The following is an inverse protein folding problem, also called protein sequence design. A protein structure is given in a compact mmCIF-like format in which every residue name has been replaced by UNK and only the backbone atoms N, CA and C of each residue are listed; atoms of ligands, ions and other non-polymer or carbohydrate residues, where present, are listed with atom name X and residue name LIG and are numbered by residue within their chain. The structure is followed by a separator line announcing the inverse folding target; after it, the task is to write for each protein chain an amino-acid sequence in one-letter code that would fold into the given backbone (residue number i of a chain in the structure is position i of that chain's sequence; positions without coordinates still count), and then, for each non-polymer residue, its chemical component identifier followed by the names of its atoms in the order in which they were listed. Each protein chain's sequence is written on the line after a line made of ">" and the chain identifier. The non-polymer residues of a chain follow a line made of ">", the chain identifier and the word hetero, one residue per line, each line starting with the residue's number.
data_IF_968500562050
#
_entry.id   IF_968500562050
#
_cell.length_a   1.000
_cell.length_b   1.000
_cell.length_c   1.000
_cell.angle_alpha   90.00
_cell.angle_beta   90.00
_cell.angle_gamma   90.00
#
_symmetry.space_group_name_H-M   'P 1'
#
loop_
_entity.id
_entity.type
_entity.pdbx_description
1 polymer ?
#
# COMPACT_ATOMS: atom_id res chain seq x y z
N UNK A 1 14.80 3.71 -32.77
CA UNK A 1 14.23 3.55 -31.59
C UNK A 1 12.94 4.83 -31.81
N UNK A 2 12.04 4.92 -30.74
CA UNK A 2 10.60 5.58 -31.25
C UNK A 2 11.09 7.20 -30.52
N UNK A 3 12.33 7.27 -29.70
CA UNK A 3 11.93 8.71 -28.98
C UNK A 3 11.32 8.70 -27.55
N UNK A 4 11.04 7.48 -27.55
CA UNK A 4 10.66 7.42 -25.76
C UNK A 4 11.50 7.50 -25.00
N UNK A 5 11.13 8.55 -23.88
CA UNK A 5 12.29 8.05 -22.81
C UNK A 5 12.51 6.90 -22.04
N UNK A 6 13.99 6.74 -21.85
CA UNK A 6 14.67 5.42 -21.28
C UNK A 6 15.35 6.01 -19.90
N UNK A 7 15.21 4.64 -18.91
CA UNK A 7 15.88 4.91 -17.62
C UNK A 7 17.30 4.67 -18.03
N UNK A 8 18.36 5.70 -17.65
CA UNK A 8 19.78 6.28 -17.73
C UNK A 8 20.11 5.46 -15.95
N UNK A 9 21.24 5.30 -16.22
CA UNK A 9 22.02 5.05 -15.05
C UNK A 9 24.00 5.27 -15.09
N UNK A 10 24.19 6.21 -14.55
CA UNK A 10 25.66 6.86 -15.19
C UNK A 10 25.72 7.30 -16.85
N UNK A 11 24.52 7.78 -16.87
CA UNK A 11 24.94 8.38 -18.38
C UNK A 11 24.79 6.97 -19.63
N UNK A 12 24.48 5.60 -18.54
CA UNK A 12 24.23 4.95 -19.84
C UNK A 12 22.61 4.45 -19.70
N UNK A 13 22.30 3.73 -20.83
CA UNK A 13 20.91 3.20 -20.87
C UNK A 13 20.90 2.00 -20.14
N UNK A 14 20.12 2.11 -19.27
CA UNK A 14 20.01 1.14 -18.27
C UNK A 14 19.91 -0.39 -18.72
N UNK A 15 19.54 -0.76 -20.07
CA UNK A 15 19.29 -2.24 -20.73
C UNK A 15 21.26 -2.74 -21.27
N UNK A 16 21.72 -1.38 -21.10
CA UNK A 16 22.96 -1.41 -21.45
C UNK A 16 23.76 -1.05 -20.38
N UNK A 17 23.51 -0.98 -19.32
CA UNK A 17 24.37 -0.62 -18.44
C UNK A 17 24.99 -2.36 -17.85
N UNK A 18 26.54 -2.47 -17.37
CA UNK A 18 27.55 -3.58 -16.78
C UNK A 18 26.74 -3.89 -15.43
N UNK A 19 25.76 -2.70 -14.82
CA UNK A 19 24.82 -3.41 -13.84
C UNK A 19 23.21 -3.59 -13.69
N UNK A 20 23.08 -3.67 -14.52
CA UNK A 20 21.73 -4.47 -14.93
C UNK A 20 21.79 -5.96 -14.38
N UNK A 21 23.05 -6.39 -14.49
CA UNK A 21 22.87 -8.22 -14.31
C UNK A 21 23.03 -8.40 -12.88
N UNK A 22 23.33 -7.31 -12.22
CA UNK A 22 23.51 -7.12 -10.49
C UNK A 22 22.51 -7.26 -9.88
N UNK A 23 22.10 -7.89 -9.30
CA UNK A 23 21.31 -8.58 -8.00
C UNK A 23 20.73 -8.07 -6.44
N UNK A 24 20.34 -8.09 -6.32
CA UNK A 24 19.86 -7.43 -5.14
C UNK A 24 20.12 -8.59 -3.71
N UNK A 25 19.70 -8.45 -2.39
CA UNK A 25 19.58 -9.26 -1.49
C UNK A 25 18.34 -8.40 -0.67
N UNK A 26 17.47 -9.43 -0.67
CA UNK A 26 15.83 -8.79 0.03
C UNK A 26 16.16 -9.15 1.51
N UNK A 27 15.88 -8.47 2.18
CA UNK A 27 15.70 -8.79 3.45
C UNK A 27 14.28 -7.70 3.96
N UNK A 28 13.88 -8.57 5.62
CA UNK A 28 13.12 -7.62 6.50
C UNK A 28 14.10 -7.38 7.38
N UNK A 29 14.36 -5.92 7.86
CA UNK A 29 15.74 -5.79 9.17
C UNK A 29 15.28 -4.52 9.91
N UNK A 30 15.96 -4.09 10.55
CA UNK A 30 15.65 -3.12 11.75
C UNK A 30 17.46 -2.80 11.43
N UNK A 31 17.73 -1.37 12.07
CA UNK A 31 18.79 -0.55 12.30
C UNK A 31 19.65 -1.28 12.67
N UNK A 32 19.66 -2.22 13.48
CA UNK A 32 20.73 -2.87 14.64
C UNK A 32 21.16 -4.31 13.37
N UNK A 33 20.98 -4.56 12.51
CA UNK A 33 20.86 -5.80 11.69
C UNK A 33 21.66 -5.31 10.37
N UNK A 34 21.53 -3.99 9.74
CA UNK A 34 21.80 -3.34 8.91
C UNK A 34 23.57 -3.84 8.79
N UNK A 35 24.25 -3.82 9.11
CA UNK A 35 25.79 -4.12 8.95
C UNK A 35 25.88 -5.75 8.92
N UNK A 36 25.13 -6.63 9.45
CA UNK A 36 25.28 -7.90 9.25
C UNK A 36 24.75 -8.30 7.77
N UNK A 37 23.70 -7.34 7.29
CA UNK A 37 23.35 -7.41 5.93
C UNK A 37 23.95 -7.08 4.87
N UNK A 38 24.85 -5.74 4.84
CA UNK A 38 25.20 -5.59 4.35
C UNK A 38 27.08 -6.12 3.83
N UNK A 39 27.42 -6.51 5.20
CA UNK A 39 28.71 -7.44 5.34
C UNK A 39 27.70 -8.95 4.29
N UNK A 40 26.68 -9.40 4.27
CA UNK A 40 26.40 -10.83 3.51
C UNK A 40 25.90 -10.04 1.92
N UNK A 41 25.47 -8.51 1.62
CA UNK A 41 25.46 -8.22 0.64
C UNK A 41 27.05 -8.08 -0.56
N UNK A 42 27.43 -7.58 0.26
CA UNK A 42 29.13 -8.08 -0.32
C UNK A 42 29.59 -9.00 -0.58
N UNK A 43 29.56 -9.94 0.70
CA UNK A 43 30.25 -11.19 0.31
C UNK A 43 29.53 -12.21 -0.29
N UNK A 44 28.34 -11.71 -1.03
CA UNK A 44 27.47 -12.40 -1.55
C UNK A 44 27.92 -11.69 -3.01
N UNK A 45 28.51 -10.36 -3.56
CA UNK A 45 28.55 -9.91 -4.79
C UNK A 45 27.44 -9.06 -5.33
N UNK A 46 26.99 -8.88 -4.19
CA UNK A 46 25.20 -8.48 -4.91
C UNK A 46 25.48 -6.25 -4.56
N UNK A 47 25.15 -5.39 -5.47
CA UNK A 47 25.29 -4.26 -5.41
C UNK A 47 23.89 -3.58 -4.87
N UNK A 48 23.10 -4.22 -4.33
CA UNK A 48 21.87 -3.52 -3.48
C UNK A 48 20.92 -4.36 -2.22
N UNK A 49 20.70 -3.73 -1.08
CA UNK A 49 20.07 -4.41 -0.12
C UNK A 49 18.72 -3.94 -0.04
N UNK A 50 17.56 -4.82 -0.18
CA UNK A 50 16.21 -4.30 -0.38
C UNK A 50 15.57 -4.67 0.74
N UNK A 51 14.65 -3.57 1.10
CA UNK A 51 13.78 -3.91 2.40
C UNK A 51 12.33 -3.82 1.63
N UNK A 52 12.00 -4.97 2.28
CA UNK A 52 10.42 -5.38 1.92
C UNK A 52 9.51 -4.27 2.42
N UNK A 53 9.45 -3.54 4.16
CA UNK A 53 8.35 -3.45 5.02
C UNK A 53 9.30 -2.28 5.58
N UNK A 54 9.39 -1.04 5.20
CA UNK A 54 10.35 -0.47 5.65
C UNK A 54 9.22 1.04 6.26
N UNK A 55 8.07 0.90 5.34
CA UNK A 55 7.32 1.50 5.67
C UNK A 55 6.00 1.24 6.70
N UNK A 56 5.57 2.87 7.83
CA UNK A 56 4.20 2.21 8.23
C UNK A 56 2.86 2.03 7.76
N UNK A 57 2.85 2.59 6.77
CA UNK A 57 1.42 2.09 5.50
C UNK A 57 2.33 2.76 4.27
N UNK A 58 1.62 1.86 3.03
CA UNK A 58 1.41 2.56 1.78
C UNK A 58 0.40 3.29 1.66
N UNK A 59 0.74 4.35 0.88
CA UNK A 59 0.30 5.77 1.15
C UNK A 59 0.74 6.89 0.86
N UNK A 60 0.72 7.16 2.31
CA UNK A 60 1.65 8.85 3.03
C UNK A 60 3.22 8.11 3.03
N UNK A 61 3.74 6.50 3.06
CA UNK A 61 5.10 6.46 3.27
C UNK A 61 5.36 6.74 4.23
N UNK A 62 4.97 6.53 5.39
CA UNK A 62 5.98 7.12 6.69
C UNK A 62 6.80 6.14 7.02
N UNK A 63 7.71 6.41 7.12
CA UNK A 63 9.13 5.52 7.50
C UNK A 63 8.42 4.67 9.32
N UNK A 64 8.92 3.53 8.70
CA UNK A 64 8.07 2.60 10.12
C UNK A 64 9.00 3.15 11.50
N UNK A 65 8.84 3.82 12.55
CA UNK A 65 9.49 3.25 13.85
C UNK A 65 9.87 2.18 14.81
N UNK A 66 8.89 1.57 13.89
CA UNK A 66 9.45 -0.06 15.07
C UNK A 66 10.29 -0.62 14.12
N UNK A 67 10.86 -0.19 12.74
CA UNK A 67 12.01 -0.54 11.92
C UNK A 67 12.91 0.14 11.63
N UNK A 68 12.93 1.69 12.28
CA UNK A 68 13.71 2.55 11.87
C UNK A 68 13.11 3.43 13.09
N UNK A 69 13.64 3.21 14.35
CA UNK A 69 13.55 4.31 15.72
C UNK A 69 13.65 5.64 15.75
N UNK A 70 14.48 6.05 14.86
CA UNK A 70 14.85 7.72 14.44
C UNK A 70 13.92 7.96 13.22
N UNK A 71 13.08 7.17 13.04
CA UNK A 71 12.04 7.39 11.47
C UNK A 71 13.22 7.47 10.32
N UNK A 72 12.43 8.78 9.72
CA UNK A 72 13.25 9.02 8.23
C UNK A 72 14.74 9.24 8.66
N UNK A 73 15.26 9.85 10.07
CA UNK A 73 16.81 10.30 9.96
C UNK A 73 17.16 8.74 10.09
N UNK A 74 16.65 8.04 10.76
CA UNK A 74 16.97 6.68 11.04
C UNK A 74 17.69 5.57 9.70
N UNK A 75 16.42 5.87 8.66
CA UNK A 75 16.52 5.37 7.95
C UNK A 75 17.87 5.82 6.71
N UNK A 76 17.63 7.23 6.86
CA UNK A 76 18.90 8.54 6.11
C UNK A 76 20.16 7.75 6.67
N UNK A 77 20.50 7.72 7.66
CA UNK A 77 21.75 7.16 8.08
C UNK A 77 22.09 5.37 7.39
N UNK A 78 20.56 4.73 7.55
CA UNK A 78 20.97 3.56 6.96
C UNK A 78 21.60 3.56 5.46
N UNK A 79 20.91 4.44 4.34
CA UNK A 79 21.08 4.86 3.30
C UNK A 79 22.57 5.29 3.55
N UNK A 80 22.80 6.38 4.09
CA UNK A 80 24.23 7.10 3.99
C UNK A 80 25.62 5.81 4.07
N UNK A 81 25.34 4.84 5.67
CA UNK A 81 26.81 4.12 5.23
C UNK A 81 26.55 2.53 4.26
N UNK A 82 25.28 2.62 4.11
CA UNK A 82 25.20 1.65 2.91
C UNK A 82 25.62 1.93 1.44
N UNK A 83 25.30 3.03 1.46
CA UNK A 83 26.18 4.09 0.02
C UNK A 83 27.85 4.08 0.27
N UNK A 84 28.90 4.55 1.57
CA UNK A 84 29.71 4.61 1.95
C UNK A 84 30.53 3.28 2.11
N UNK A 85 29.58 1.76 1.58
CA UNK A 85 30.10 0.47 1.27
C UNK A 85 29.96 0.33 -0.33
N UNK A 86 28.98 0.65 -1.10
CA UNK A 86 28.90 1.02 -2.57
C UNK A 86 27.54 0.59 -2.81
N UNK A 87 26.65 0.02 -1.47
CA UNK A 87 25.80 -0.85 -1.61
C UNK A 87 24.27 0.47 -1.94
N UNK A 88 23.46 -0.09 -2.99
CA UNK A 88 22.33 0.66 -2.70
C UNK A 88 21.12 -0.16 -1.78
N UNK A 89 20.90 1.03 -0.67
CA UNK A 89 19.81 0.34 -0.33
C UNK A 89 18.07 1.23 -1.11
N UNK A 90 17.55 -0.24 -1.23
CA UNK A 90 16.40 0.05 -2.21
C UNK A 90 15.04 -0.31 -0.51
N UNK A 91 14.31 0.23 -1.48
CA UNK A 91 12.85 0.08 -0.52
C UNK A 91 11.32 -0.79 -1.35
N UNK A 92 11.07 -1.86 -1.22
CA UNK A 92 9.63 -1.75 -1.61
C UNK A 92 8.08 -0.92 -1.39
N UNK A 93 7.33 -0.85 -2.26
CA UNK A 93 6.79 0.18 -3.16
C UNK A 93 5.87 0.00 -3.74
N UNK A 94 4.38 -0.16 -3.92
CA UNK A 94 3.73 -0.61 -4.49
C UNK A 94 2.62 1.44 -4.49
N UNK A 95 3.00 1.60 -5.88
CA UNK A 95 2.11 3.11 -5.95
C UNK A 95 0.82 3.43 -6.10
N UNK A 96 0.41 2.22 -6.41
CA UNK A 96 -0.85 2.05 -6.88
C UNK A 96 -1.84 1.40 -5.59
N UNK A 97 -1.57 0.85 -4.74
CA UNK A 97 -2.37 0.63 -3.47
C UNK A 97 -2.00 1.86 -2.59
N UNK A 98 -3.01 1.53 -1.75
CA UNK A 98 -3.21 2.53 -0.46
C UNK A 98 -3.56 1.43 0.29
N UNK A 99 -2.63 1.20 1.97
CA UNK A 99 -3.40 0.18 2.63
C UNK A 99 -4.64 0.76 3.82
N UNK A 100 -5.27 0.01 4.10
CA UNK A 100 -6.55 0.19 5.03
C UNK A 100 -6.27 1.25 6.29
N UNK A 101 -4.96 0.94 6.56
CA UNK A 101 -4.35 1.77 7.88
C UNK A 101 -3.94 2.81 7.26
N UNK A 102 -3.55 3.46 6.28
CA UNK A 102 -3.22 4.46 6.10
C UNK A 102 -4.00 5.64 6.54
N UNK A 103 -3.65 6.78 6.34
CA UNK A 103 -4.20 8.07 7.20
C UNK A 103 -5.14 9.01 6.03
N UNK A 104 -5.24 8.38 4.20
CA UNK A 104 -5.90 8.53 3.53
C UNK A 104 -7.15 7.28 3.89
N UNK A 105 -7.05 6.56 4.52
CA UNK A 105 -8.26 5.48 4.65
C UNK A 105 -8.95 5.85 6.35
N UNK A 106 -8.58 5.91 7.40
CA UNK A 106 -8.53 6.19 8.66
C UNK A 106 -7.59 7.32 9.01
N UNK A 107 -8.93 8.11 10.19
CA UNK A 107 -10.24 7.64 10.82
C UNK A 107 -11.37 8.33 10.02
N UNK A 108 -11.40 9.22 8.55
CA UNK A 108 -11.85 9.24 7.27
C UNK A 108 -11.35 9.16 6.63
N UNK A 109 -12.27 8.42 5.44
CA UNK A 109 -11.81 8.16 3.80
C UNK A 109 -11.51 9.49 3.40
N UNK A 110 -10.57 9.12 2.76
CA UNK A 110 -10.53 10.71 1.67
C UNK A 110 -11.38 10.71 0.88
N UNK A 111 -12.07 11.97 0.36
CA UNK A 111 -12.65 11.71 -0.84
C UNK A 111 -12.16 11.16 -2.13
N UNK A 112 -10.53 11.29 -2.42
CA UNK A 112 -10.17 10.80 -3.43
C UNK A 112 -9.70 9.66 -3.70
N UNK A 113 -9.81 8.43 -2.81
CA UNK A 113 -10.03 7.38 -2.85
C UNK A 113 -11.02 6.67 -4.20
N UNK A 114 -10.12 6.17 -4.93
CA UNK A 114 -11.01 5.57 -6.07
C UNK A 114 -11.52 4.68 -5.62
N UNK A 115 -12.92 4.74 -6.09
CA UNK A 115 -14.29 4.08 -5.94
C UNK A 115 -14.53 3.38 -7.64
N UNK A 116 -14.85 1.92 -7.52
CA UNK A 116 -15.64 1.25 -8.27
C UNK A 116 -16.81 1.90 -8.69
N UNK A 117 -17.53 2.42 -8.22
CA UNK A 117 -18.81 2.84 -8.46
C UNK A 117 -19.57 3.07 -7.34
N UNK A 118 -21.29 3.55 -7.53
CA UNK A 118 -21.87 4.02 -6.37
C UNK A 118 -23.31 3.55 -6.74
N UNK A 119 -24.47 3.68 -5.80
CA UNK A 119 -25.74 3.70 -5.66
C UNK A 119 -25.96 4.27 -4.50
N UNK A 120 -27.20 5.12 -4.48
CA UNK A 120 -28.31 5.43 -4.10
C UNK A 120 -28.56 4.71 -2.54
N UNK A 121 -28.79 5.48 -1.22
CA UNK A 121 -29.03 4.72 -0.20
C UNK A 121 -30.73 4.88 -0.59
N UNK A 122 -31.72 3.63 -0.07
CA UNK A 122 -33.26 4.12 -0.63
C UNK A 122 -34.02 4.10 0.93
N UNK A 123 -33.35 4.09 1.82
CA UNK A 123 -33.67 4.33 3.25
C UNK A 123 -32.66 5.00 4.06
N UNK A 124 -33.14 5.17 5.50
CA UNK A 124 -32.09 6.52 6.29
C UNK A 124 -31.34 4.75 7.16
N UNK A 125 -30.10 5.14 7.24
CA UNK A 125 -29.46 3.92 8.14
C UNK A 125 -28.92 4.81 8.97
N UNK A 126 -29.01 3.71 10.10
CA UNK A 126 -28.47 4.49 11.38
C UNK A 126 -27.15 4.32 11.88
N UNK A 127 -26.56 4.36 12.66
CA UNK A 127 -24.85 3.75 13.28
C UNK A 127 -25.03 2.49 13.67
N UNK A 128 -26.25 1.68 13.64
CA UNK A 128 -26.25 0.33 14.60
C UNK A 128 -26.37 -0.45 13.31
N UNK A 129 -27.03 0.40 12.07
CA UNK A 129 -27.54 -0.86 10.76
C UNK A 129 -26.65 -1.90 10.60
N UNK A 130 -26.96 -3.10 10.31
CA UNK A 130 -26.32 -4.24 10.15
C UNK A 130 -26.53 -4.23 8.65
N UNK A 131 -27.55 -3.90 7.88
CA UNK A 131 -28.33 -4.12 6.83
C UNK A 131 -28.58 -2.78 5.91
N UNK A 132 -28.51 -2.38 4.55
CA UNK A 132 -27.95 -1.38 4.17
C UNK A 132 -28.78 -1.53 2.48
N UNK A 133 -30.16 -0.94 2.75
CA UNK A 133 -30.94 -0.76 1.78
C UNK A 133 -30.60 0.37 0.35
N UNK A 134 -30.40 -0.73 -0.44
CA UNK A 134 -29.31 0.37 -2.03
C UNK A 134 -30.30 0.75 -3.11
N UNK A 135 -30.47 1.13 -4.12
CA UNK A 135 -30.82 1.35 -5.75
C UNK A 135 -30.81 0.00 -6.39
N UNK A 136 -29.47 -0.04 -6.15
CA UNK A 136 -28.42 -0.81 -7.76
C UNK A 136 -27.34 -1.47 -7.05
N UNK A 137 -27.36 -2.99 -7.14
CA UNK A 137 -26.47 -4.19 -6.50
C UNK A 137 -25.48 -4.00 -7.43
N UNK A 138 -25.31 -2.97 -8.44
CA UNK A 138 -23.81 -3.97 -9.37
C UNK A 138 -23.20 -3.58 -9.09
N UNK A 139 -22.03 -3.04 -8.63
CA UNK A 139 -20.70 -2.69 -8.31
C UNK A 139 -20.89 -3.39 -6.63
N UNK A 140 -21.99 -3.82 -5.65
CA UNK A 140 -21.55 -4.76 -4.85
C UNK A 140 -21.74 -6.29 -5.26
N UNK A 141 -22.38 -6.93 -5.89
CA UNK A 141 -22.82 -8.47 -6.22
C UNK A 141 -21.40 -8.47 -7.24
N UNK A 142 -20.13 -7.66 -7.59
CA UNK A 142 -19.27 -8.39 -8.40
C UNK A 142 -18.14 -8.28 -7.74
N UNK A 143 -17.68 -9.19 -6.93
CA UNK A 143 -16.92 -10.04 -6.25
C UNK A 143 -15.48 -9.39 -7.16
N UNK A 144 -14.97 -9.00 -8.21
CA UNK A 144 -14.17 -8.73 -8.76
C UNK A 144 -13.98 -7.45 -8.83
N UNK A 145 -15.17 -6.61 -8.90
CA UNK A 145 -15.01 -4.88 -8.65
C UNK A 145 -15.08 -4.36 -7.37
N UNK A 146 -15.29 -5.48 -6.74
CA UNK A 146 -15.20 -5.18 -5.02
C UNK A 146 -15.06 -6.16 -3.73
N UNK A 147 -13.69 -6.48 -4.35
CA UNK A 147 -13.21 -7.54 -3.42
C UNK A 147 -12.78 -7.23 -1.83
N UNK A 148 -12.85 -5.96 -1.84
CA UNK A 148 -12.49 -5.31 -0.13
C UNK A 148 -13.89 -5.98 0.59
N UNK A 149 -15.38 -5.60 -0.23
CA UNK A 149 -16.45 -6.10 0.16
C UNK A 149 -16.69 -4.67 0.92
N UNK A 150 -16.49 -2.92 0.35
CA UNK A 150 -16.64 -2.30 1.59
C UNK A 150 -17.15 -1.41 0.27
N UNK A 151 -17.94 -0.07 1.63
CA UNK A 151 -18.75 0.92 0.24
C UNK A 151 -18.15 2.14 2.06
N UNK A 152 -17.92 3.42 1.22
CA UNK A 152 -18.41 4.19 1.94
C UNK A 152 -19.55 5.55 2.19
N UNK A 153 -20.01 5.34 3.17
CA UNK A 153 -21.63 6.22 3.46
C UNK A 153 -20.95 7.53 4.61
N UNK A 154 -21.07 8.42 3.85
CA UNK A 154 -20.50 9.93 4.85
C UNK A 154 -18.86 9.93 4.86
N UNK A 155 -18.84 9.29 6.28
CA UNK A 155 -17.39 9.57 6.94
C UNK A 155 -16.92 8.05 7.39
N UNK A 156 -17.86 6.96 6.47
CA UNK A 156 -17.26 5.79 7.39
C UNK A 156 -16.99 4.85 6.82
N UNK A 157 -16.45 4.04 6.63
CA UNK A 157 -16.39 2.57 5.85
C UNK A 157 -17.09 1.77 6.27
N UNK A 158 -18.15 1.04 5.93
CA UNK A 158 -18.74 -0.11 5.77
C UNK A 158 -18.29 -1.43 5.51
N UNK A 159 -18.10 -2.46 5.85
CA UNK A 159 -18.17 -4.26 5.22
C UNK A 159 -19.43 -4.66 5.10
N UNK A 160 -19.43 -4.94 3.88
CA UNK A 160 -20.53 -6.12 3.84
C UNK A 160 -20.14 -7.74 3.51
N UNK A 161 -20.68 -8.90 3.77
CA UNK A 161 -20.73 -10.23 3.65
C UNK A 161 -21.35 -10.30 2.13
N UNK A 162 -22.64 -9.93 1.96
CA UNK A 162 -23.11 -10.12 0.99
C UNK A 162 -24.43 -9.47 0.53
N UNK A 163 -24.81 -9.18 -0.93
CA UNK A 163 -25.79 -8.69 -0.96
C UNK A 163 -27.34 -9.65 -1.14
N UNK A 164 -28.37 -9.07 -0.95
CA UNK A 164 -29.95 -9.36 -1.18
C UNK A 164 -29.75 -10.42 -2.76
N UNK A 165 -30.09 -11.71 -2.88
CA UNK A 165 -30.30 -12.37 -3.99
C UNK A 165 -31.50 -11.27 -5.58
N UNK A 166 -32.61 -10.39 -4.13
CA UNK A 166 -33.26 -10.39 -5.13
C UNK A 166 -33.78 -8.64 -4.26
N UNK A 167 -34.63 -8.08 -5.66
CA UNK A 167 -35.05 -6.46 -4.92
C UNK A 167 -36.36 -6.62 -3.67
N UNK A 168 -36.26 -5.99 -2.35
CA UNK A 168 -35.24 -4.44 -2.84
C UNK A 168 -34.19 -5.33 -2.05
N UNK A 169 -32.85 -4.18 -2.94
CA UNK A 169 -31.28 -4.66 -2.82
C UNK A 169 -30.82 -4.15 -1.39
N UNK A 170 -29.63 -5.02 -0.73
CA UNK A 170 -29.55 -5.03 0.84
C UNK A 170 -28.38 -5.11 0.71
N UNK A 171 -27.15 -4.38 1.31
CA UNK A 171 -26.07 -5.10 1.41
C UNK A 171 -26.44 -5.69 2.80
N UNK A 172 -25.79 -6.97 3.06
CA UNK A 172 -26.01 -7.85 4.41
C UNK A 172 -25.12 -7.91 5.35
N UNK A 173 -25.14 -8.41 6.57
CA UNK A 173 -24.17 -8.51 7.63
C UNK A 173 -23.22 -7.44 7.36
N UNK A 174 -23.70 -6.22 7.66
CA UNK A 174 -23.00 -4.57 7.80
C UNK A 174 -21.79 -5.11 8.92
N UNK A 175 -20.39 -4.87 8.76
CA UNK A 175 -19.49 -4.54 9.71
C UNK A 175 -19.44 -2.81 9.37
N UNK A 176 -19.87 -1.89 10.84
CA UNK A 176 -19.57 -0.57 10.74
C UNK A 176 -18.60 -0.04 11.05
N UNK A 177 -17.53 1.10 11.12
CA UNK A 177 -16.18 1.26 11.57
C UNK A 177 -15.29 0.83 11.03
N UNK A 178 -15.56 -0.01 9.69
CA UNK A 178 -14.42 -0.73 8.99
C UNK A 178 -13.34 -0.04 9.08
N UNK A 179 -11.61 -0.51 9.14
CA UNK A 179 -10.49 -0.56 9.12
C UNK A 179 -10.45 0.91 10.16
N UNK A 180 -11.14 1.53 11.11
CA UNK A 180 -11.16 2.23 11.84
C UNK A 180 -11.80 3.55 11.92
N UNK A 181 -12.72 3.88 10.36
CA UNK A 181 -13.59 4.84 10.14
C UNK A 181 -14.41 5.30 11.08
N UNK A 182 -15.59 6.50 11.34
CA UNK A 182 -16.10 6.51 12.07
C UNK A 182 -17.19 6.77 11.43
#
# INVERSE_FOLDING_TARGET
>A
AEGLPHPMLNGVWLKRSPEQGRSYLIADFDEAMLDTLLACTERAGLMSLYHMQPFASWGHYQVSTKVFPAGAAGLRACVAKAQARGIRLGAHTLTTFIQTNDPYVTPVPDPRLAKTGYSTLTGAVDTAASEIPVESPVYFANEKANWLHAVVVGDEIIRYRTVSEKAPWTLLDCQRGAFGTR
#
